data_IF_641983343009
#
_entry.id   IF_641983343009
#
_cell.length_a   1.000
_cell.length_b   1.000
_cell.length_c   1.000
_cell.angle_alpha   90.00
_cell.angle_beta   90.00
_cell.angle_gamma   90.00
#
_symmetry.space_group_name_H-M   'P 1'
#
loop_
_entity.id
_entity.type
_entity.pdbx_description
1 polymer ?
#
# COMPACT_ATOMS: atom_id res chain seq x y z
N UNK A 1 -55.64 9.26 49.70
CA UNK A 1 -54.66 10.29 48.72
C UNK A 1 -52.96 10.36 49.17
N UNK A 2 -52.16 9.01 48.86
CA UNK A 2 -50.95 9.26 49.27
C UNK A 2 -50.25 9.17 48.44
N UNK A 3 -49.35 10.24 47.86
CA UNK A 3 -48.26 10.53 46.77
C UNK A 3 -47.08 9.90 47.08
N UNK A 4 -46.32 8.75 46.23
CA UNK A 4 -45.49 7.80 46.60
C UNK A 4 -44.53 8.61 45.15
N UNK A 5 -43.77 9.81 46.34
CA UNK A 5 -42.68 10.22 45.70
C UNK A 5 -41.76 9.15 45.64
N UNK A 6 -41.16 8.95 44.07
CA UNK A 6 -40.13 8.44 43.75
C UNK A 6 -38.49 8.85 43.92
N UNK A 7 -37.87 7.89 45.04
CA UNK A 7 -36.55 7.63 45.45
C UNK A 7 -35.73 8.35 44.32
N UNK A 8 -35.10 9.95 44.36
CA UNK A 8 -34.36 10.48 43.30
C UNK A 8 -32.83 9.61 43.19
N UNK A 9 -32.68 8.79 44.11
CA UNK A 9 -30.99 7.77 44.13
C UNK A 9 -31.72 6.83 43.11
N UNK A 10 -32.28 6.22 42.58
CA UNK A 10 -32.58 5.59 41.50
C UNK A 10 -32.33 5.92 40.07
N UNK A 11 -32.40 7.35 39.92
CA UNK A 11 -32.02 8.34 38.47
C UNK A 11 -30.65 7.80 38.35
N UNK A 12 -29.89 8.44 39.03
CA UNK A 12 -28.58 8.59 39.13
C UNK A 12 -27.79 7.30 38.35
N UNK A 13 -28.60 6.31 38.99
CA UNK A 13 -27.84 5.17 38.79
C UNK A 13 -27.84 4.51 37.25
N UNK A 14 -29.24 4.86 36.32
CA UNK A 14 -29.26 4.69 34.85
C UNK A 14 -28.83 5.56 34.03
N UNK A 15 -27.96 6.66 34.34
CA UNK A 15 -27.58 7.78 33.49
C UNK A 15 -26.12 6.90 33.41
N UNK A 16 -26.01 6.41 34.60
CA UNK A 16 -24.38 5.95 34.51
C UNK A 16 -23.90 4.80 34.25
N UNK A 17 -24.95 4.08 34.14
CA UNK A 17 -24.99 2.50 33.01
C UNK A 17 -25.04 3.09 31.34
N UNK A 18 -26.29 3.87 31.20
CA UNK A 18 -25.91 4.49 29.82
C UNK A 18 -24.85 5.75 28.85
N UNK A 19 -24.28 5.87 29.96
CA UNK A 19 -23.19 6.53 29.35
C UNK A 19 -21.94 5.25 29.37
N UNK A 20 -21.84 4.36 29.77
CA UNK A 20 -20.85 3.16 29.79
C UNK A 20 -20.72 2.37 28.34
N UNK A 21 -22.00 2.18 28.19
CA UNK A 21 -22.29 1.35 27.03
C UNK A 21 -22.01 2.48 25.27
N UNK A 22 -22.21 3.39 25.45
CA UNK A 22 -22.37 4.62 24.16
C UNK A 22 -20.62 4.63 24.20
N UNK A 23 -19.48 4.47 25.07
CA UNK A 23 -18.09 4.69 25.03
C UNK A 23 -17.65 3.07 24.23
N UNK A 24 -18.28 2.19 24.75
CA UNK A 24 -17.88 1.17 23.97
C UNK A 24 -17.68 0.80 22.46
N UNK A 25 -19.11 1.38 21.80
CA UNK A 25 -19.45 1.03 20.79
C UNK A 25 -19.47 1.99 19.07
N UNK A 26 -17.82 2.57 19.74
CA UNK A 26 -16.84 3.32 18.84
C UNK A 26 -16.15 2.56 18.43
N UNK A 27 -16.23 1.10 17.65
CA UNK A 27 -15.24 0.55 16.80
C UNK A 27 -15.59 1.51 15.55
N UNK A 28 -14.54 2.06 15.13
CA UNK A 28 -14.68 2.06 14.05
C UNK A 28 -14.78 1.18 13.01
N UNK A 29 -15.91 1.23 12.03
CA UNK A 29 -16.38 0.07 11.08
C UNK A 29 -15.44 0.06 9.84
N UNK A 30 -14.45 -0.51 9.83
CA UNK A 30 -13.22 0.04 9.30
C UNK A 30 -13.55 -0.88 7.74
N UNK A 31 -14.21 -0.41 6.90
CA UNK A 31 -14.58 -0.69 5.43
C UNK A 31 -14.30 -1.76 4.96
N UNK A 32 -14.49 -3.07 4.57
CA UNK A 32 -13.96 -3.90 4.34
C UNK A 32 -13.55 -3.01 2.61
N UNK A 33 -11.96 -3.29 2.46
CA UNK A 33 -11.66 -2.85 0.78
C UNK A 33 -11.23 -3.83 0.30
N UNK A 34 -10.71 -3.64 -1.31
CA UNK A 34 -10.37 -4.36 -2.14
C UNK A 34 -8.83 -3.68 -2.25
N UNK A 35 -8.17 -5.50 -2.31
CA UNK A 35 -6.54 -5.19 -2.81
C UNK A 35 -6.22 -6.08 -3.67
N UNK A 36 -5.02 -5.73 -4.42
CA UNK A 36 -4.28 -6.43 -5.66
C UNK A 36 -3.16 -7.04 -4.67
N UNK A 37 -2.87 -8.17 -4.01
CA UNK A 37 -2.02 -8.53 -3.40
C UNK A 37 -0.75 -9.69 -4.74
N UNK A 38 0.71 -9.20 -4.66
CA UNK A 38 1.37 -9.82 -5.58
C UNK A 38 2.74 -10.14 -4.60
N UNK A 39 3.97 -10.89 -5.75
CA UNK A 39 5.19 -11.15 -4.56
C UNK A 39 6.30 -9.98 -5.14
N UNK A 40 7.04 -8.97 -4.57
CA UNK A 40 7.86 -8.68 -4.62
C UNK A 40 9.13 -9.01 -4.01
N UNK A 41 10.38 -9.61 -4.59
CA UNK A 41 11.75 -9.93 -4.03
C UNK A 41 11.30 -11.13 -2.97
N UNK A 42 10.91 -11.57 -3.24
CA UNK A 42 10.10 -13.39 -2.87
C UNK A 42 8.97 -12.70 -1.52
N UNK A 43 8.70 -11.38 -1.21
CA UNK A 43 7.84 -11.23 -0.18
C UNK A 43 6.57 -10.95 -0.70
N UNK A 44 5.35 -11.05 -0.12
CA UNK A 44 3.98 -10.68 -0.44
C UNK A 44 3.77 -9.09 0.41
N UNK A 45 3.12 -8.54 -0.96
CA UNK A 45 2.77 -7.26 -0.79
C UNK A 45 1.05 -7.12 -1.77
N UNK A 46 0.50 -6.41 -0.31
CA UNK A 46 -0.75 -5.69 -1.22
C UNK A 46 -0.65 -4.21 -1.47
N UNK A 47 -1.39 -3.58 -2.47
CA UNK A 47 -1.75 -2.73 -3.08
C UNK A 47 -2.76 -2.59 -2.78
N UNK A 48 -3.74 -1.65 -2.33
CA UNK A 48 -4.87 -0.62 -2.78
C UNK A 48 -5.47 -0.68 -4.28
N UNK A 49 -6.81 -1.50 -4.27
CA UNK A 49 -7.07 -1.68 -5.87
C UNK A 49 -7.74 -0.19 -6.69
N UNK A 50 -8.11 0.38 -6.04
CA UNK A 50 -7.88 1.83 -6.23
C UNK A 50 -6.90 2.25 -7.03
N UNK A 51 -6.27 2.34 -6.99
CA UNK A 51 -4.05 2.61 -7.48
C UNK A 51 -4.09 1.52 -8.14
N UNK A 52 -4.70 0.70 -8.48
CA UNK A 52 -4.57 -0.32 -9.60
C UNK A 52 -5.17 0.02 -10.80
N UNK A 53 -4.31 0.20 -12.01
CA UNK A 53 -4.86 0.65 -13.17
C UNK A 53 -5.15 -0.63 -13.84
N UNK A 54 -3.97 -1.02 -14.30
CA UNK A 54 -4.43 -2.53 -15.24
C UNK A 54 -2.82 -3.69 -14.39
N UNK A 55 -3.12 -4.97 -14.86
CA UNK A 55 -2.20 -5.76 -14.71
C UNK A 55 -1.59 -6.70 -15.97
N UNK A 56 -0.71 -6.17 -16.40
CA UNK A 56 -0.17 -7.10 -17.60
C UNK A 56 0.83 -8.07 -17.60
N UNK A 57 0.99 -8.92 -19.04
CA UNK A 57 1.91 -9.69 -19.26
C UNK A 57 3.11 -8.94 -19.48
N UNK A 58 4.26 -10.01 -19.01
CA UNK A 58 5.58 -9.42 -19.35
C UNK A 58 5.71 -8.61 -21.44
N UNK A 59 5.95 -7.36 -20.90
CA UNK A 59 6.14 -6.48 -21.90
C UNK A 59 7.47 -5.92 -22.57
N UNK A 60 7.79 -5.65 -23.31
CA UNK A 60 9.25 -4.72 -24.01
C UNK A 60 9.06 -3.96 -22.97
N UNK A 61 10.49 -3.53 -22.03
CA UNK A 61 10.76 -2.25 -21.48
C UNK A 61 11.99 -1.85 -22.53
N UNK A 62 12.01 -0.10 -22.85
CA UNK A 62 13.09 -0.29 -23.49
C UNK A 62 13.92 0.71 -22.35
N UNK A 63 14.97 0.37 -22.52
CA UNK A 63 15.79 0.89 -21.25
C UNK A 63 15.87 2.72 -21.40
N UNK A 64 16.26 2.99 -19.96
CA UNK A 64 17.16 4.40 -20.46
C UNK A 64 18.17 4.52 -20.78
N UNK A 65 18.67 5.73 -21.36
CA UNK A 65 20.33 5.42 -21.58
C UNK A 65 21.40 5.58 -20.31
N UNK A 66 21.31 5.76 -19.19
CA UNK A 66 21.77 5.70 -18.07
C UNK A 66 21.12 4.59 -17.37
N UNK A 67 22.12 3.99 -16.65
CA UNK A 67 21.92 2.83 -15.33
C UNK A 67 21.05 3.56 -14.78
N UNK A 68 20.20 3.46 -13.77
CA UNK A 68 19.56 3.71 -12.84
C UNK A 68 18.90 1.99 -12.06
N UNK A 69 19.42 2.02 -10.53
CA UNK A 69 19.09 0.39 -9.96
C UNK A 69 18.00 0.36 -9.84
N UNK A 70 17.06 1.58 -9.91
CA UNK A 70 15.22 1.11 -9.47
C UNK A 70 14.28 1.69 -10.36
N UNK A 71 15.17 2.06 -11.48
CA UNK A 71 14.30 2.78 -12.81
C UNK A 71 14.72 2.07 -14.08
N UNK A 72 14.46 1.27 -14.36
CA UNK A 72 14.57 -0.11 -15.60
C UNK A 72 14.87 0.63 -16.76
N UNK A 73 13.58 1.47 -16.95
CA UNK A 73 13.18 1.84 -18.27
C UNK A 73 11.97 2.45 -18.66
N UNK A 74 10.94 2.49 -19.44
CA UNK A 74 10.13 2.78 -19.78
C UNK A 74 9.32 0.91 -20.77
N UNK A 75 7.96 1.00 -20.16
CA UNK A 75 6.61 0.38 -20.35
C UNK A 75 5.98 0.98 -21.71
N UNK A 76 5.74 0.72 -22.91
CA UNK A 76 4.73 1.65 -24.03
C UNK A 76 3.44 0.76 -23.68
N UNK A 77 2.30 1.59 -23.14
CA UNK A 77 1.10 1.36 -22.98
C UNK A 77 0.37 2.10 -23.43
N UNK A 78 -1.09 1.64 -24.90
CA UNK A 78 -1.81 2.48 -24.92
C UNK A 78 -1.32 4.03 -25.35
N UNK A 79 -0.07 4.17 -25.89
CA UNK A 79 0.78 5.15 -26.61
C UNK A 79 1.23 6.10 -25.55
N UNK A 80 1.13 5.91 -24.06
CA UNK A 80 1.94 6.32 -22.77
C UNK A 80 3.28 5.38 -22.69
N UNK A 81 4.06 6.32 -22.75
CA UNK A 81 5.07 6.07 -21.98
C UNK A 81 5.20 5.96 -20.53
N UNK A 82 5.12 4.56 -19.82
CA UNK A 82 5.56 4.41 -18.30
C UNK A 82 6.54 3.78 -17.63
N UNK A 83 7.24 4.41 -16.76
CA UNK A 83 7.98 4.34 -15.71
C UNK A 83 8.33 2.90 -15.45
N UNK A 84 9.29 2.27 -15.92
CA UNK A 84 9.51 0.73 -14.72
C UNK A 84 10.14 1.20 -13.57
N UNK A 85 9.72 1.07 -12.46
CA UNK A 85 10.29 1.14 -11.17
C UNK A 85 10.42 -0.19 -10.84
N UNK A 86 11.55 -0.56 -10.41
CA UNK A 86 12.42 -2.21 -9.92
C UNK A 86 12.74 -2.04 -8.27
N UNK A 87 11.96 -1.99 -7.64
CA UNK A 87 12.33 -1.97 -6.06
C UNK A 87 12.14 -3.59 -5.39
N UNK A 88 12.05 -4.34 -6.44
CA UNK A 88 12.17 -5.88 -6.07
C UNK A 88 13.69 -6.08 -4.80
N UNK A 89 14.99 -5.20 -5.47
CA UNK A 89 16.08 -5.96 -5.10
C UNK A 89 16.22 -5.12 -3.73
N UNK A 90 15.35 -4.91 -3.00
CA UNK A 90 15.30 -4.15 -1.99
C UNK A 90 14.88 -5.21 -0.56
N UNK A 91 13.92 -6.16 -1.57
CA UNK A 91 12.97 -7.22 -0.76
C UNK A 91 13.83 -8.69 -0.74
N UNK A 92 14.40 -8.70 -1.25
CA UNK A 92 15.35 -9.79 -1.22
C UNK A 92 15.46 -10.66 -2.44
N UNK A 93 16.10 -11.62 -2.63
CA UNK A 93 16.06 -12.42 -4.10
C UNK A 93 14.59 -13.10 -4.22
N UNK A 94 13.93 -12.48 -5.19
CA UNK A 94 12.56 -13.31 -6.07
C UNK A 94 12.68 -13.90 -7.19
N UNK A 95 11.58 -14.25 -7.55
CA UNK A 95 10.98 -15.16 -8.58
C UNK A 95 11.31 -14.58 -10.00
N UNK A 96 11.38 -14.93 -11.50
CA UNK A 96 10.78 -14.57 -12.65
C UNK A 96 9.94 -13.39 -12.38
N UNK A 97 10.23 -12.56 -13.17
CA UNK A 97 9.31 -11.53 -13.31
C UNK A 97 7.77 -12.38 -14.63
N UNK A 98 7.00 -12.27 -13.81
CA UNK A 98 5.48 -12.47 -14.73
C UNK A 98 4.41 -11.47 -14.95
N UNK A 99 4.71 -10.65 -14.34
CA UNK A 99 3.54 -9.35 -14.68
C UNK A 99 4.22 -8.16 -14.64
N UNK A 100 3.74 -7.26 -15.10
CA UNK A 100 3.79 -5.48 -13.92
C UNK A 100 2.21 -5.18 -13.45
N UNK A 101 2.23 -4.71 -12.91
CA UNK A 101 1.30 -4.07 -11.65
C UNK A 101 1.65 -2.64 -12.21
N UNK A 102 0.56 -1.82 -13.02
CA UNK A 102 0.71 -0.32 -13.61
C UNK A 102 -0.51 0.19 -12.26
N UNK A 103 -0.09 1.08 -11.49
CA UNK A 103 -0.47 1.76 -10.57
C UNK A 103 -0.62 3.32 -10.91
N UNK A 104 -1.51 4.08 -10.43
CA UNK A 104 -1.26 5.28 -10.18
C UNK A 104 -0.61 5.67 -8.61
N UNK A 105 0.12 6.72 -9.10
CA UNK A 105 0.76 7.53 -7.87
C UNK A 105 0.44 9.02 -8.21
N UNK A 106 0.99 9.76 -6.87
CA UNK A 106 0.93 11.06 -6.89
C UNK A 106 2.52 11.52 -6.44
N UNK A 107 2.95 12.41 -7.50
CA UNK A 107 4.35 13.22 -7.63
C UNK A 107 4.25 14.34 -8.09
N UNK A 108 4.41 15.40 -7.30
CA UNK A 108 5.16 16.35 -7.70
C UNK A 108 3.76 17.12 -8.14
N UNK A 109 2.90 17.24 -7.21
CA UNK A 109 1.46 17.24 -7.45
C UNK A 109 0.59 17.06 -8.72
N UNK A 110 1.09 16.10 -8.91
CA UNK A 110 0.49 15.64 -10.56
C UNK A 110 -0.23 14.02 -10.06
N UNK A 111 -0.84 13.10 -10.93
CA UNK A 111 -1.14 11.59 -11.16
C UNK A 111 -0.60 11.58 -12.04
N UNK A 112 0.44 10.47 -11.94
CA UNK A 112 1.04 9.40 -12.84
C UNK A 112 1.14 8.20 -12.80
N UNK A 113 1.33 7.07 -13.74
CA UNK A 113 1.36 6.07 -13.73
C UNK A 113 2.81 5.30 -14.08
N UNK A 114 2.79 4.07 -13.00
CA UNK A 114 4.06 3.66 -12.68
C UNK A 114 3.83 2.08 -13.52
N UNK A 115 4.55 1.52 -13.58
CA UNK A 115 4.69 0.08 -13.55
C UNK A 115 5.59 -0.50 -12.57
N UNK A 116 5.47 -1.72 -12.00
CA UNK A 116 6.09 -2.14 -11.00
C UNK A 116 6.51 -3.58 -11.19
N UNK A 117 7.55 -4.16 -11.63
CA UNK A 117 7.59 -5.78 -12.19
C UNK A 117 7.38 -6.79 -11.07
N UNK A 118 6.77 -7.62 -10.94
CA UNK A 118 6.13 -8.25 -10.04
C UNK A 118 6.15 -9.65 -10.37
N UNK A 119 6.13 -10.96 -9.54
CA UNK A 119 6.57 -12.35 -9.61
C UNK A 119 5.08 -12.98 -9.16
N UNK A 120 4.66 -14.28 -9.85
CA UNK A 120 4.14 -14.91 -9.85
C UNK A 120 2.71 -14.32 -9.98
N UNK A 121 1.77 -14.66 -9.42
CA UNK A 121 0.14 -14.62 -9.94
C UNK A 121 -0.40 -13.05 -9.04
N UNK A 122 -0.95 -12.04 -9.82
CA UNK A 122 -1.55 -11.29 -8.71
C UNK A 122 -3.45 -11.83 -8.73
N UNK A 123 -3.89 -11.60 -6.88
CA UNK A 123 -4.97 -12.13 -6.73
C UNK A 123 -5.60 -10.87 -6.22
N UNK A 124 -7.06 -10.29 -6.67
CA UNK A 124 -7.55 -9.77 -5.87
C UNK A 124 -8.41 -10.13 -3.96
N UNK A 125 -7.88 -9.19 -3.25
CA UNK A 125 -8.32 -9.98 -2.11
C UNK A 125 -9.04 -8.65 -1.11
N UNK A 126 -10.31 -9.26 -0.52
CA UNK A 126 -10.90 -8.10 0.48
C UNK A 126 -10.47 -8.30 2.38
N UNK A 127 -10.55 -6.87 2.77
CA UNK A 127 -9.55 -7.00 3.72
C UNK A 127 -9.54 -5.46 4.49
N UNK A 128 -9.11 -5.45 5.89
CA UNK A 128 -9.18 -4.12 6.30
C UNK A 128 -7.71 -3.87 7.05
N UNK A 129 -7.40 -2.53 6.03
CA UNK A 129 -6.41 -2.02 6.67
C UNK A 129 -6.01 -1.64 7.84
N UNK A 130 -5.02 -2.10 8.53
CA UNK A 130 -4.01 -1.46 9.72
C UNK A 130 -3.36 -0.44 10.02
N UNK A 131 -3.37 0.27 10.50
CA UNK A 131 -1.85 1.07 10.62
C UNK A 131 -0.96 0.55 11.50
N UNK A 132 -0.25 -0.48 11.73
CA UNK A 132 0.57 -1.32 12.52
C UNK A 132 1.70 -1.22 11.65
N UNK A 133 3.18 -1.15 12.15
CA UNK A 133 4.29 -1.18 11.61
C UNK A 133 4.60 -3.39 11.75
N UNK A 134 4.74 -3.45 11.13
CA UNK A 134 5.17 -5.19 11.31
C UNK A 134 6.98 -4.95 11.36
N UNK A 135 7.30 -5.20 12.74
CA UNK A 135 8.70 -4.97 13.41
C UNK A 135 9.89 -6.08 12.70
N UNK A 136 9.35 -6.63 11.46
CA UNK A 136 9.95 -7.86 10.82
C UNK A 136 10.85 -7.52 10.36
N UNK A 137 10.76 -6.13 9.18
CA UNK A 137 11.65 -5.89 8.61
C UNK A 137 12.62 -4.72 8.25
N UNK A 138 13.37 -4.17 8.46
CA UNK A 138 13.89 -2.29 8.59
C UNK A 138 13.63 -1.95 7.05
N UNK A 139 14.04 -2.83 5.83
CA UNK A 139 13.92 -2.42 4.35
C UNK A 139 12.08 -2.21 4.20
N UNK A 140 11.48 -2.82 4.74
CA UNK A 140 9.74 -2.99 4.30
C UNK A 140 9.51 -1.88 5.14
N UNK A 141 9.73 -0.98 5.97
CA UNK A 141 9.37 0.53 6.51
C UNK A 141 9.44 1.30 5.68
N UNK A 142 10.81 1.43 4.63
CA UNK A 142 10.58 2.70 3.85
C UNK A 142 8.95 2.34 2.83
N UNK A 143 9.15 1.42 2.12
CA UNK A 143 7.80 1.53 1.31
C UNK A 143 6.24 1.03 1.61
N UNK A 144 6.19 1.22 3.06
CA UNK A 144 4.95 0.23 3.87
C UNK A 144 4.19 1.04 4.02
N UNK A 145 3.19 1.40 3.94
CA UNK A 145 2.08 2.56 4.55
C UNK A 145 0.85 1.50 5.33
N UNK A 146 1.67 0.40 5.78
CA UNK A 146 0.60 0.12 6.70
C UNK A 146 0.32 -1.99 6.41
N UNK A 147 -0.63 -2.37 7.09
CA UNK A 147 -0.70 -3.77 7.15
C UNK A 147 -2.34 -3.97 6.52
N UNK A 148 -2.31 -5.07 5.57
CA UNK A 148 -3.62 -5.62 5.18
C UNK A 148 -3.59 -6.89 6.02
N UNK A 149 -5.04 -6.98 6.71
CA UNK A 149 -5.38 -8.19 7.49
C UNK A 149 -6.40 -8.66 6.51
N UNK A 150 -6.15 -9.87 6.35
CA UNK A 150 -6.87 -10.75 5.60
C UNK A 150 -7.62 -12.37 6.16
N UNK A 151 -8.02 -13.23 5.93
CA UNK A 151 -8.94 -14.24 6.41
C UNK A 151 -7.56 -15.40 6.22
N UNK A 152 -6.49 -15.19 5.41
CA UNK A 152 -5.06 -15.86 5.65
C UNK A 152 -3.78 -15.19 6.36
N UNK A 153 -3.92 -14.21 6.66
CA UNK A 153 -3.11 -13.37 7.67
C UNK A 153 -2.69 -12.01 7.43
N UNK A 154 -1.58 -11.68 7.28
CA UNK A 154 -1.40 -10.10 7.81
C UNK A 154 -0.52 -10.12 6.58
N UNK A 155 -0.56 -8.62 5.39
CA UNK A 155 0.47 -8.63 4.06
C UNK A 155 0.50 -7.32 4.35
N UNK A 156 1.82 -6.63 3.95
CA UNK A 156 2.50 -5.36 4.32
C UNK A 156 1.69 -4.80 2.76
N UNK A 157 1.13 -3.29 2.74
CA UNK A 157 0.71 -2.68 1.95
C UNK A 157 1.95 -1.77 1.28
N UNK A 158 2.11 -1.95 0.06
CA UNK A 158 2.91 -1.04 -0.57
C UNK A 158 2.45 0.15 -0.61
N UNK A 159 3.23 1.25 -0.34
CA UNK A 159 3.23 2.46 -0.94
C UNK A 159 3.87 3.18 -1.79
N UNK A 160 2.75 3.19 -2.99
CA UNK A 160 3.39 3.63 -4.34
C UNK A 160 3.95 4.54 -4.68
N UNK A 161 3.94 5.84 -3.92
CA UNK A 161 4.43 7.24 -3.77
C UNK A 161 5.36 7.61 -3.14
N UNK A 162 5.81 6.29 -2.32
CA UNK A 162 7.23 5.80 -1.51
C UNK A 162 8.20 5.71 -2.52
N UNK A 163 7.80 4.56 -3.19
CA UNK A 163 8.65 3.79 -4.49
C UNK A 163 8.95 4.24 -5.30
N UNK A 164 7.98 5.52 -5.94
CA UNK A 164 8.22 6.70 -7.19
C UNK A 164 9.43 7.99 -6.43
N UNK A 165 9.36 8.02 -5.13
CA UNK A 165 9.94 9.34 -4.64
C UNK A 165 11.42 8.29 -4.54
N UNK A 166 11.57 7.30 -3.83
CA UNK A 166 13.00 6.61 -3.61
C UNK A 166 13.53 5.94 -5.02
N UNK A 167 12.74 6.47 -6.58
CA UNK A 167 13.28 6.13 -7.60
C UNK A 167 13.90 6.88 -8.24
N UNK A 168 13.31 8.19 -7.98
CA UNK A 168 13.65 9.65 -8.43
C UNK A 168 14.74 10.11 -7.51
N UNK A 169 14.58 10.07 -6.22
CA UNK A 169 15.81 10.61 -5.15
C UNK A 169 17.36 9.65 -5.57
N UNK A 170 17.06 8.37 -6.06
CA UNK A 170 18.36 7.44 -7.28
C UNK A 170 18.97 8.32 -8.21
N UNK A 171 17.89 8.56 -9.12
CA UNK A 171 18.41 9.38 -10.51
C UNK A 171 18.96 10.19 -10.06
N UNK A 172 18.31 11.16 -8.91
CA UNK A 172 19.26 12.94 -8.90
C UNK A 172 20.27 12.62 -8.52
N UNK A 173 20.35 11.32 -7.48
CA UNK A 173 22.18 11.45 -6.95
C UNK A 173 23.12 10.90 -7.71
N UNK A 174 22.72 9.95 -8.52
CA UNK A 174 23.81 9.18 -9.93
C UNK A 174 24.27 10.37 -11.24
N UNK A 175 22.94 11.46 -11.19
CA UNK A 175 22.96 12.82 -11.93
C UNK A 175 24.41 13.89 -11.48
N UNK A 176 24.05 13.44 -10.11
CA UNK A 176 25.62 14.68 -9.37
C UNK A 176 26.75 14.07 -9.57
N UNK A 177 27.15 12.45 -9.36
CA UNK A 177 28.44 12.04 -9.41
C UNK A 177 28.83 12.32 -10.65
N UNK A 178 27.92 12.46 -11.90
CA UNK A 178 28.00 12.49 -13.64
C UNK A 178 28.46 13.62 -13.84
N UNK A 179 28.81 14.76 -13.07
CA UNK A 179 28.96 16.40 -12.89
C UNK A 179 30.35 16.52 -12.56
N UNK A 180 31.41 15.49 -11.56
CA UNK A 180 32.01 15.62 -10.68
C UNK A 180 33.57 15.05 -11.63
#
# INVERSE_FOLDING_TARGET
>A
MALLMGDPRNRARNESANQSESAVNKEAKTATRSFVTFALGGSRFALDSSLVKEVVMPARVYPFPHTMPSLEGVLVRRGMAIPVCNVARAFGPGGPRSLYVIAQCSYAGGSHAVAIPVSGACELVQGERWEGTDEASPLAVTFVSGLLRTGSGTVPLLDIDKVVSHCIEAWNDTGREARQ
#
